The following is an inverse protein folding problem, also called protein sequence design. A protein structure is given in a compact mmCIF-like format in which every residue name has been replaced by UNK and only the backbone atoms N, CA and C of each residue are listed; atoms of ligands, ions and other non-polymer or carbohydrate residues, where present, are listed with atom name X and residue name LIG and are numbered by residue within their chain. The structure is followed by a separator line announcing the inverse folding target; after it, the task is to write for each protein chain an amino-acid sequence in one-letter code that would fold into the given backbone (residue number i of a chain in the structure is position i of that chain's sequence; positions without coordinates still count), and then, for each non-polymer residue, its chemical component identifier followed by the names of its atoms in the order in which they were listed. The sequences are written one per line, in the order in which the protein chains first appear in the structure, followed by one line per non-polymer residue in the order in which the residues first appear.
data_IF_212771976133
#
_entry.id   IF_212771976133
#
_cell.length_a   1.000
_cell.length_b   1.000
_cell.length_c   1.000
_cell.angle_alpha   90.00
_cell.angle_beta   90.00
_cell.angle_gamma   90.00
#
_symmetry.space_group_name_H-M   'P 1'
#
loop_
_entity.id
_entity.type
_entity.pdbx_description
1 polymer ?
#
# COMPACT_ATOMS: atom_id res chain seq x y z
N UNK A 1 23.50 27.15 3.81
CA UNK A 1 22.25 26.77 3.81
C UNK A 1 21.24 28.10 3.72
N UNK A 2 22.02 29.05 4.67
CA UNK A 2 21.83 30.13 4.80
C UNK A 2 20.97 30.83 3.37
N UNK A 3 22.19 31.15 2.79
CA UNK A 3 22.36 31.56 1.09
C UNK A 3 21.35 31.13 0.53
N UNK A 4 20.86 30.07 1.03
CA UNK A 4 20.01 29.02 -0.16
C UNK A 4 18.51 28.81 0.37
N UNK A 5 18.18 29.01 1.70
CA UNK A 5 16.58 29.01 2.15
C UNK A 5 16.26 30.42 1.93
N UNK A 6 17.41 31.84 1.97
CA UNK A 6 17.35 32.91 2.14
C UNK A 6 16.68 33.35 0.49
N UNK A 7 17.83 31.92 -0.63
CA UNK A 7 17.41 32.43 -2.28
C UNK A 7 15.88 31.86 -2.36
N UNK A 8 14.93 31.22 -1.51
CA UNK A 8 13.70 30.27 -1.98
C UNK A 8 12.78 32.14 -1.49
N UNK A 9 12.60 32.72 -0.93
CA UNK A 9 11.66 33.74 -0.37
C UNK A 9 10.27 33.29 0.18
N UNK A 10 10.83 32.39 0.83
CA UNK A 10 9.38 31.67 1.64
C UNK A 10 9.75 32.30 3.30
N UNK A 11 8.31 31.96 3.59
CA UNK A 11 7.61 32.75 4.97
C UNK A 11 8.44 32.47 6.30
N UNK A 12 9.28 33.11 7.00
CA UNK A 12 10.09 33.07 8.34
C UNK A 12 9.37 31.79 8.93
N UNK A 13 8.18 31.98 9.26
CA UNK A 13 7.19 31.08 9.64
C UNK A 13 7.22 29.55 9.20
N UNK A 14 7.87 29.26 8.10
CA UNK A 14 7.21 28.12 7.10
C UNK A 14 8.53 27.20 7.36
N UNK A 15 9.84 28.07 7.69
CA UNK A 15 11.01 27.35 7.82
C UNK A 15 11.96 26.98 9.24
N UNK A 16 11.17 27.86 10.22
CA UNK A 16 10.85 28.23 11.60
C UNK A 16 10.14 26.39 11.94
N UNK A 17 9.05 26.35 11.32
CA UNK A 17 8.21 24.87 11.59
C UNK A 17 8.66 23.81 10.76
N UNK A 18 9.39 23.77 9.56
CA UNK A 18 10.50 23.17 9.20
C UNK A 18 11.29 22.35 10.11
N UNK A 19 12.32 23.32 10.21
CA UNK A 19 13.16 23.09 11.57
C UNK A 19 13.03 22.38 12.32
N UNK A 20 12.29 22.65 13.09
CA UNK A 20 11.62 22.83 14.58
C UNK A 20 10.63 21.07 14.22
N UNK A 21 10.46 20.81 13.00
CA UNK A 21 10.10 19.37 12.69
C UNK A 21 11.20 18.48 12.47
N UNK A 22 11.96 18.99 11.69
CA UNK A 22 13.12 18.14 11.28
C UNK A 22 14.10 18.10 13.01
N UNK A 23 14.91 18.79 13.44
CA UNK A 23 15.20 18.44 14.72
C UNK A 23 14.69 17.80 15.61
N UNK A 24 13.44 17.53 15.85
CA UNK A 24 12.46 16.55 16.32
C UNK A 24 12.37 15.12 15.56
N UNK A 25 12.34 15.10 14.48
CA UNK A 25 12.75 13.90 13.67
C UNK A 25 14.31 13.32 13.79
N UNK A 26 14.58 14.27 13.57
CA UNK A 26 16.62 13.50 14.00
C UNK A 26 17.08 13.40 15.24
N UNK A 27 16.78 14.24 16.15
CA UNK A 27 17.30 14.25 17.53
C UNK A 27 18.80 14.44 17.58
N UNK A 28 19.14 14.07 18.52
CA UNK A 28 21.10 13.95 18.43
C UNK A 28 21.68 14.39 17.58
N UNK A 29 21.39 13.94 16.53
CA UNK A 29 22.03 13.77 14.51
C UNK A 29 21.65 15.01 13.85
N UNK A 30 20.79 15.72 14.36
CA UNK A 30 20.54 17.24 13.37
C UNK A 30 21.68 18.01 13.09
N UNK A 31 22.47 18.21 14.10
CA UNK A 31 23.64 18.96 13.97
C UNK A 31 25.04 18.59 12.64
N UNK A 32 24.63 16.79 12.30
CA UNK A 32 25.83 16.37 11.86
C UNK A 32 25.21 16.20 10.14
N UNK A 33 24.57 16.55 10.03
CA UNK A 33 23.40 16.12 8.40
C UNK A 33 23.79 17.47 7.39
N UNK A 34 24.72 18.56 7.53
CA UNK A 34 25.09 19.42 7.05
C UNK A 34 25.89 19.08 5.31
N UNK A 35 26.25 18.24 5.32
CA UNK A 35 26.82 17.82 3.74
C UNK A 35 25.85 17.67 3.21
N UNK A 36 24.56 17.21 3.15
CA UNK A 36 23.36 16.48 1.96
C UNK A 36 23.37 17.18 1.00
N UNK A 37 23.60 18.62 0.72
CA UNK A 37 23.06 19.54 -0.17
C UNK A 37 24.33 19.88 -1.17
N UNK A 38 24.03 20.23 -2.01
CA UNK A 38 24.48 20.68 -3.30
C UNK A 38 24.09 21.00 -4.30
N UNK A 39 24.28 21.80 -5.25
CA UNK A 39 23.89 22.62 -6.61
C UNK A 39 22.17 22.56 -6.70
N UNK A 40 21.76 23.51 -8.07
CA UNK A 40 20.99 24.29 -8.36
C UNK A 40 19.62 23.16 -8.35
N UNK A 41 19.44 21.97 -8.65
CA UNK A 41 18.83 20.65 -8.63
C UNK A 41 18.40 20.75 -7.02
N UNK A 42 19.16 21.45 -6.11
CA UNK A 42 19.60 21.31 -4.86
C UNK A 42 18.18 22.49 -4.37
N UNK A 43 18.11 23.68 -5.07
CA UNK A 43 16.72 24.37 -4.38
C UNK A 43 15.31 23.67 -5.39
N UNK A 44 15.42 23.11 -5.99
CA UNK A 44 13.97 22.44 -6.30
C UNK A 44 13.36 21.33 -5.38
N UNK A 45 14.45 21.13 -4.57
CA UNK A 45 14.60 19.32 -3.91
C UNK A 45 14.52 19.96 -2.94
N UNK A 46 15.01 21.44 -2.41
CA UNK A 46 14.81 22.05 -1.12
C UNK A 46 13.25 22.48 -0.91
N UNK A 47 12.79 23.52 -2.11
CA UNK A 47 11.49 23.54 -2.58
C UNK A 47 10.48 22.22 -1.69
N UNK A 48 10.64 21.43 -2.66
CA UNK A 48 9.89 20.04 -2.31
C UNK A 48 9.79 19.65 -0.80
N UNK A 49 11.03 19.70 -0.34
CA UNK A 49 11.20 19.04 0.68
C UNK A 49 10.85 20.10 1.94
N UNK A 50 10.75 21.11 1.98
CA UNK A 50 10.22 22.25 2.86
C UNK A 50 8.68 22.30 2.30
N UNK A 51 8.08 21.99 1.29
CA UNK A 51 6.48 22.27 1.06
C UNK A 51 5.68 20.54 1.78
N UNK A 52 6.33 19.36 1.44
CA UNK A 52 6.18 18.49 1.94
C UNK A 52 6.41 17.89 3.54
N UNK A 53 7.05 18.90 4.41
CA UNK A 53 7.51 18.80 5.79
C UNK A 53 6.16 19.76 6.25
N UNK A 54 6.46 20.91 5.61
CA UNK A 54 5.59 21.82 6.54
C UNK A 54 4.05 21.33 6.11
N UNK A 55 3.56 20.44 4.77
CA UNK A 55 2.25 20.24 4.77
C UNK A 55 2.12 18.58 6.00
N UNK A 56 2.88 18.31 6.05
CA UNK A 56 2.86 16.95 7.32
C UNK A 56 3.09 17.50 8.68
N UNK A 57 3.51 19.09 9.34
CA UNK A 57 3.26 19.47 10.51
C UNK A 57 2.27 19.95 10.50
N UNK A 58 1.64 20.87 9.62
CA UNK A 58 -0.10 21.00 9.45
C UNK A 58 -0.91 19.79 9.70
N UNK A 59 -0.89 18.91 8.86
CA UNK A 59 -1.32 17.71 9.13
C UNK A 59 -1.42 17.11 11.07
N UNK A 60 -0.22 17.22 11.09
CA UNK A 60 -0.06 16.60 13.04
C UNK A 60 -0.42 18.05 13.87
N UNK A 61 -0.59 18.91 13.52
CA UNK A 61 -1.14 20.30 14.00
C UNK A 61 -2.51 20.25 14.30
N UNK A 62 -3.26 19.92 12.84
CA UNK A 62 -4.85 19.74 13.13
C UNK A 62 -5.23 18.79 13.80
N UNK A 63 -4.61 17.77 13.96
CA UNK A 63 -4.90 16.10 14.53
C UNK A 63 -4.18 16.59 15.91
N UNK A 64 -3.80 17.44 16.43
CA UNK A 64 -3.02 17.24 18.15
C UNK A 64 -2.06 16.41 18.19
N UNK A 65 -1.84 15.82 17.16
CA UNK A 65 -0.70 14.72 16.89
C UNK A 65 0.51 15.30 17.66
N UNK A 66 1.78 14.46 18.43
CA UNK A 66 3.16 15.15 18.49
C UNK A 66 4.58 14.32 17.64
N UNK A 67 5.11 15.10 17.07
CA UNK A 67 5.89 14.32 16.22
C UNK A 67 6.98 13.97 17.23
N UNK A 68 7.47 12.79 17.30
CA UNK A 68 8.45 12.00 17.79
C UNK A 68 9.85 11.33 16.68
N UNK A 69 10.89 10.75 17.47
CA UNK A 69 12.09 10.44 16.56
C UNK A 69 12.34 9.79 16.38
N UNK A 70 12.30 9.36 14.55
CA UNK A 70 12.44 8.26 13.83
C UNK A 70 14.03 8.15 13.48
N UNK A 71 14.12 6.86 13.24
CA UNK A 71 15.60 5.79 12.95
C UNK A 71 15.69 6.81 11.95
N UNK A 72 17.37 6.43 11.66
CA UNK A 72 17.98 7.26 10.53
C UNK A 72 17.47 6.25 9.63
N UNK A 73 17.75 5.11 9.15
CA UNK A 73 17.48 3.83 8.35
C UNK A 73 16.09 4.16 7.46
N UNK A 74 14.90 4.88 8.26
CA UNK A 74 13.70 5.18 7.72
C UNK A 74 13.90 6.76 7.28
N UNK A 75 14.33 7.60 8.29
CA UNK A 75 13.81 9.06 8.04
C UNK A 75 15.09 9.67 6.90
N UNK A 76 16.31 8.89 6.69
CA UNK A 76 16.61 9.42 5.78
C UNK A 76 16.10 9.03 4.23
N UNK A 77 16.06 7.95 4.05
CA UNK A 77 15.17 7.68 2.75
C UNK A 77 13.83 8.44 2.42
N UNK A 78 13.25 8.77 3.58
CA UNK A 78 12.16 9.50 3.63
C UNK A 78 12.36 11.06 3.39
N UNK A 79 13.08 11.64 3.91
CA UNK A 79 13.66 13.01 3.33
C UNK A 79 14.46 13.01 1.75
N UNK A 80 14.77 12.09 1.61
CA UNK A 80 15.65 12.09 0.36
C UNK A 80 14.07 11.66 -1.08
N UNK A 81 14.01 10.94 -0.48
CA UNK A 81 12.91 10.20 -1.86
C UNK A 81 11.62 10.97 -1.68
N UNK A 82 10.62 12.00 -0.66
CA UNK A 82 9.97 12.86 -0.68
C UNK A 82 10.44 14.03 -2.02
N UNK A 83 12.05 14.68 -1.49
CA UNK A 83 12.24 15.59 -2.21
C UNK A 83 12.39 15.45 -4.00
N UNK A 84 11.96 14.42 -4.25
CA UNK A 84 12.48 14.15 -5.33
C UNK A 84 11.16 14.49 -6.13
N UNK A 85 9.91 14.06 -5.34
CA UNK A 85 8.67 14.38 -5.86
C UNK A 85 8.21 15.35 -6.60
N UNK A 86 7.89 15.48 -7.88
CA UNK A 86 6.98 16.60 -8.51
C UNK A 86 5.58 16.86 -8.25
N UNK A 87 5.13 15.84 -8.47
CA UNK A 87 3.84 15.49 -8.85
C UNK A 87 3.12 15.79 -7.26
N UNK A 88 2.06 16.71 -7.45
CA UNK A 88 1.15 17.56 -6.39
C UNK A 88 0.19 16.68 -5.44
N UNK A 89 -0.34 15.33 -5.95
CA UNK A 89 -0.98 14.06 -5.46
C UNK A 89 0.34 13.19 -4.58
N UNK A 90 0.98 13.41 -5.16
CA UNK A 90 1.72 12.26 -4.49
C UNK A 90 2.82 12.93 -3.58
N UNK A 91 3.20 14.22 -3.49
CA UNK A 91 3.32 15.41 -2.30
C UNK A 91 2.40 15.23 -1.41
N UNK A 92 1.45 14.69 -1.66
CA UNK A 92 0.33 15.06 -0.66
C UNK A 92 0.25 13.87 0.53
N UNK A 93 0.81 12.87 -0.34
CA UNK A 93 0.75 11.11 0.23
C UNK A 93 2.01 11.16 0.65
N UNK A 94 2.84 11.88 0.44
CA UNK A 94 4.19 11.92 1.50
C UNK A 94 3.92 12.81 2.72
N UNK A 95 2.97 13.47 2.62
CA UNK A 95 3.50 14.74 3.64
C UNK A 95 2.34 13.73 5.01
N UNK A 96 1.07 12.65 3.89
CA UNK A 96 0.60 12.02 5.44
C UNK A 96 1.18 11.02 5.57
N UNK A 97 2.27 10.31 4.51
CA UNK A 97 3.74 9.23 5.12
C UNK A 97 4.03 9.45 6.13
N UNK A 98 4.44 11.35 6.35
CA UNK A 98 5.54 11.06 7.33
C UNK A 98 4.39 11.57 8.27
N UNK A 99 3.60 12.53 8.47
CA UNK A 99 3.00 12.74 9.66
C UNK A 99 2.40 11.36 10.39
N UNK A 100 1.69 10.16 9.61
CA UNK A 100 1.76 9.00 10.07
C UNK A 100 2.74 8.39 10.91
N UNK A 101 3.86 8.21 9.95
CA UNK A 101 5.43 7.90 10.50
C UNK A 101 5.75 8.55 11.93
N UNK A 102 5.70 9.45 11.69
CA UNK A 102 5.92 10.58 12.76
C UNK A 102 5.18 10.61 13.97
N UNK A 103 3.77 10.34 14.36
CA UNK A 103 3.23 10.51 15.27
C UNK A 103 2.91 9.00 15.40
N UNK A 104 3.39 7.73 15.01
CA UNK A 104 2.90 6.19 15.69
C UNK A 104 4.27 5.76 16.00
N UNK A 105 4.14 4.78 17.48
CA UNK A 105 4.91 3.88 17.67
C UNK A 105 4.95 3.08 16.86
N UNK A 106 4.19 2.47 16.19
CA UNK A 106 4.31 1.52 15.57
C UNK A 106 6.04 1.10 14.71
N UNK A 107 6.72 0.05 14.98
CA UNK A 107 7.90 -0.18 14.41
C UNK A 107 8.15 -1.41 13.59
N UNK A 108 9.04 -0.94 12.50
CA UNK A 108 9.00 -1.82 11.57
C UNK A 108 9.00 -2.14 10.31
N UNK A 109 7.65 -1.66 9.99
CA UNK A 109 8.10 -1.49 8.34
C UNK A 109 7.84 0.17 7.67
N UNK A 110 8.59 1.11 8.18
CA UNK A 110 8.37 2.16 7.90
C UNK A 110 8.98 2.31 7.11
N UNK A 111 10.29 1.73 6.81
CA UNK A 111 11.15 1.88 5.38
C UNK A 111 10.43 1.16 4.61
N UNK A 112 9.83 0.32 4.32
CA UNK A 112 8.82 -0.48 3.49
C UNK A 112 7.95 0.59 2.62
N UNK A 113 7.31 1.33 3.85
CA UNK A 113 6.13 2.06 3.26
C UNK A 113 7.08 3.13 2.65
N UNK A 114 8.33 3.91 2.60
CA UNK A 114 9.00 4.68 2.05
C UNK A 114 9.43 4.30 0.43
N UNK A 115 10.09 3.19 0.49
CA UNK A 115 10.40 1.61 -0.87
C UNK A 115 9.14 2.09 -1.91
N UNK A 116 7.75 2.00 -0.67
CA UNK A 116 6.42 1.77 -1.86
C UNK A 116 6.08 3.23 -2.61
N UNK A 117 5.86 3.83 -1.61
CA UNK A 117 5.59 4.97 -1.82
C UNK A 117 6.67 5.96 -3.35
N UNK A 118 7.65 5.53 -2.87
CA UNK A 118 9.05 6.16 -3.79
C UNK A 118 8.94 5.02 -5.09
N UNK A 119 7.79 4.44 -5.09
CA UNK A 119 7.80 3.48 -6.93
C UNK A 119 7.11 3.79 -7.84
N UNK A 120 6.19 4.14 -6.67
CA UNK A 120 4.18 4.45 -7.84
C UNK A 120 4.53 5.77 -8.28
N UNK A 121 4.26 5.46 -9.87
CA UNK A 121 3.35 6.48 -10.41
C UNK A 121 2.42 7.56 -10.33
N UNK A 122 2.29 8.51 -10.98
CA UNK A 122 0.79 9.33 -10.53
C UNK A 122 -0.17 8.90 -10.95
N UNK A 123 -0.36 7.78 -11.92
CA UNK A 123 -1.54 6.98 -12.30
C UNK A 123 -1.54 5.53 -11.46
N UNK A 124 -0.91 4.82 -10.66
CA UNK A 124 -0.82 3.78 -10.21
C UNK A 124 -1.49 4.66 -8.73
N UNK A 125 -1.07 5.82 -8.42
CA UNK A 125 -1.74 6.24 -7.16
C UNK A 125 -3.50 6.52 -7.09
N UNK A 126 -3.66 7.23 -8.37
CA UNK A 126 -4.97 7.60 -8.78
C UNK A 126 -5.40 6.06 -8.73
N UNK A 127 -4.91 5.14 -9.08
CA UNK A 127 -5.73 3.83 -9.42
C UNK A 127 -6.13 3.14 -7.81
N UNK A 128 -4.67 3.40 -7.15
CA UNK A 128 -4.96 3.13 -5.54
C UNK A 128 -5.66 3.75 -4.88
N UNK A 129 -6.02 5.11 -4.98
CA UNK A 129 -7.22 6.03 -4.66
C UNK A 129 -8.52 5.61 -4.99
N UNK A 130 -8.60 5.26 -6.08
CA UNK A 130 -10.13 4.49 -6.20
C UNK A 130 -10.66 3.07 -5.59
N UNK A 131 -9.35 2.33 -5.75
CA UNK A 131 -9.39 1.14 -5.51
C UNK A 131 -9.82 1.01 -3.65
N UNK A 132 -8.65 2.03 -2.94
CA UNK A 132 -9.43 2.33 -1.41
C UNK A 132 -10.69 2.97 -1.40
N UNK A 133 -11.38 3.48 -2.55
CA UNK A 133 -12.87 4.01 -2.31
C UNK A 133 -13.58 3.32 -2.47
N UNK A 134 -13.54 2.35 -3.41
CA UNK A 134 -14.23 0.88 -3.52
C UNK A 134 -14.34 -0.11 -2.65
N UNK A 135 -13.01 0.01 -1.72
CA UNK A 135 -13.25 -0.85 -0.42
C UNK A 135 -13.65 -0.26 0.65
N UNK A 136 -13.71 1.00 0.69
CA UNK A 136 -14.38 2.00 2.32
C UNK A 136 -15.95 1.54 1.79
N UNK A 137 -16.21 1.82 0.34
CA UNK A 137 -17.62 1.39 -0.04
C UNK A 137 -18.36 -0.02 0.28
N UNK A 138 -17.56 -0.89 0.33
CA UNK A 138 -18.21 -2.26 -0.08
C UNK A 138 -18.01 -2.99 1.49
N UNK A 139 -16.85 -2.49 2.32
CA UNK A 139 -16.80 -3.16 3.53
C UNK A 139 -17.82 -2.15 4.36
N UNK A 140 -18.16 -0.62 4.61
CA UNK A 140 -19.04 -0.10 4.78
C UNK A 140 -20.87 -0.92 4.94
N UNK A 141 -20.87 -1.57 3.27
CA UNK A 141 -21.88 -2.44 3.53
C UNK A 141 -21.90 -3.60 4.30
N UNK A 142 -20.75 -4.25 4.44
CA UNK A 142 -20.90 -5.70 4.48
C UNK A 142 -21.00 -5.40 6.08
N UNK A 143 -20.77 -4.36 6.57
CA UNK A 143 -20.57 -4.00 8.22
C UNK A 143 -21.93 -3.57 9.06
N UNK A 144 -22.54 -3.05 7.72
CA UNK A 144 -24.19 -2.78 7.90
C UNK A 144 -25.02 -3.77 8.00
N UNK A 145 -24.71 -5.03 6.68
CA UNK A 145 -25.47 -6.04 6.70
C UNK A 145 -25.17 -7.35 7.81
N UNK A 146 -23.92 -7.19 8.20
CA UNK A 146 -23.25 -7.86 9.65
C UNK A 146 -24.24 -7.38 10.67
N UNK A 147 -24.68 -6.21 11.23
CA UNK A 147 -25.17 -5.43 12.07
C UNK A 147 -26.47 -5.80 12.17
N UNK A 148 -27.21 -6.19 11.25
CA UNK A 148 -28.72 -6.41 11.05
C UNK A 148 -28.67 -7.97 10.96
N UNK A 149 -27.73 -8.56 10.98
CA UNK A 149 -28.13 -9.93 11.39
C UNK A 149 -27.31 -10.51 12.87
N UNK A 150 -26.82 -9.54 13.74
CA UNK A 150 -26.48 -10.10 14.87
C UNK A 150 -25.33 -10.74 14.74
N UNK A 151 -24.45 -10.60 13.78
CA UNK A 151 -22.47 -11.18 13.51
C UNK A 151 -22.22 -9.90 13.54
N UNK A 152 -21.34 -9.93 14.97
CA UNK A 152 -20.39 -9.24 15.29
C UNK A 152 -18.87 -9.32 14.41
N UNK A 153 -19.15 -8.72 13.12
CA UNK A 153 -17.59 -8.57 12.40
C UNK A 153 -16.94 -7.17 13.09
N UNK A 154 -15.55 -7.53 13.91
CA UNK A 154 -15.06 -6.38 14.01
C UNK A 154 -14.04 -5.79 13.45
N UNK A 155 -13.49 -6.82 12.26
CA UNK A 155 -12.47 -6.23 10.68
C UNK A 155 -13.46 -7.58 9.76
N UNK A 156 -13.04 -7.10 8.51
CA UNK A 156 -13.08 -7.35 7.33
C UNK A 156 -11.65 -7.47 7.10
N UNK A 157 -11.72 -9.26 6.43
CA UNK A 157 -10.49 -9.68 5.89
C UNK A 157 -10.13 -8.82 4.36
N UNK A 158 -8.90 -8.37 4.10
CA UNK A 158 -8.73 -7.55 2.34
C UNK A 158 -9.70 -8.40 1.73
N UNK A 159 -9.04 -9.66 1.58
CA UNK A 159 -9.78 -10.70 0.18
C UNK A 159 -11.03 -11.00 0.19
N UNK A 160 -11.90 -10.90 1.06
CA UNK A 160 -13.45 -10.31 0.83
C UNK A 160 -13.55 -9.23 -0.04
N UNK A 161 -13.26 -8.44 -0.53
CA UNK A 161 -13.31 -6.88 -1.16
C UNK A 161 -12.80 -7.23 -2.71
N UNK A 162 -13.73 -8.24 -3.92
CA UNK A 162 -12.65 -7.88 -5.27
C UNK A 162 -12.81 -6.74 -6.03
N UNK A 163 -11.80 -6.47 -6.76
CA UNK A 163 -11.49 -5.44 -7.71
C UNK A 163 -11.16 -6.03 -9.13
N UNK A 164 -12.26 -6.14 -10.18
CA UNK A 164 -12.54 -6.18 -11.38
C UNK A 164 -11.21 -5.22 -11.88
N UNK A 165 -10.16 -6.55 -12.72
CA UNK A 165 -9.32 -5.62 -14.17
C UNK A 165 -9.89 -4.55 -14.83
N UNK A 166 -11.08 -5.17 -15.65
CA UNK A 166 -11.97 -4.69 -16.40
C UNK A 166 -12.65 -3.47 -16.09
N UNK A 167 -12.98 -3.18 -14.45
CA UNK A 167 -13.21 -1.72 -14.09
C UNK A 167 -12.14 -0.95 -14.04
N UNK A 168 -11.15 -1.39 -13.46
CA UNK A 168 -10.02 -0.41 -13.18
C UNK A 168 -9.57 0.19 -14.68
N UNK A 169 -9.37 -1.07 -15.87
CA UNK A 169 -8.87 -0.45 -17.37
C UNK A 169 -10.16 0.84 -17.83
N UNK A 170 -11.86 0.18 -17.27
CA UNK A 170 -12.63 1.23 -18.00
C UNK A 170 -12.29 2.27 -17.23
N UNK A 171 -12.70 2.55 -15.92
CA UNK A 171 -12.46 3.63 -15.14
C UNK A 171 -11.42 4.56 -15.61
N UNK A 172 -10.04 4.25 -16.10
CA UNK A 172 -8.77 5.25 -16.61
C UNK A 172 -8.70 5.05 -17.85
N UNK A 173 -9.58 4.66 -18.77
CA UNK A 173 -9.40 4.68 -19.84
C UNK A 173 -8.15 3.89 -20.49
N UNK A 174 -7.32 3.10 -19.78
CA UNK A 174 -6.25 2.44 -20.44
C UNK A 174 -6.35 1.50 -21.69
N UNK A 175 -5.30 1.25 -21.72
CA UNK A 175 -5.47 -0.09 -22.76
C UNK A 175 -4.91 -1.41 -22.09
N UNK A 176 -5.42 -2.51 -22.48
CA UNK A 176 -4.92 -4.18 -22.16
C UNK A 176 -3.17 -4.10 -21.69
N UNK A 177 -2.66 -3.47 -21.76
CA UNK A 177 -1.02 -3.88 -22.05
C UNK A 177 -0.87 -2.79 -20.72
N UNK A 178 -1.39 -1.42 -20.97
CA UNK A 178 -0.99 -0.51 -19.20
C UNK A 178 -1.52 -0.68 -18.62
N UNK A 179 -3.07 -1.36 -18.46
CA UNK A 179 -3.62 -1.73 -17.41
C UNK A 179 -2.74 -3.32 -16.47
N UNK A 180 -2.36 -3.82 -16.99
CA UNK A 180 -1.10 -5.00 -16.87
C UNK A 180 0.17 -4.18 -16.12
N UNK A 181 0.44 -3.46 -17.07
CA UNK A 181 1.75 -2.73 -16.31
C UNK A 181 1.76 -2.40 -15.23
N UNK A 182 0.48 -1.42 -14.48
CA UNK A 182 0.31 -0.60 -13.45
C UNK A 182 -0.24 -1.46 -12.35
N UNK A 183 -1.23 -2.92 -12.62
CA UNK A 183 -1.22 -4.06 -11.72
C UNK A 183 -0.03 -4.41 -10.93
N UNK A 184 0.77 -5.13 -12.55
CA UNK A 184 2.00 -5.71 -11.87
C UNK A 184 2.96 -5.58 -11.43
N UNK A 185 2.87 -3.90 -11.28
CA UNK A 185 3.62 -3.40 -10.66
C UNK A 185 3.31 -3.16 -8.73
N UNK A 186 2.45 -2.82 -8.81
CA UNK A 186 0.77 -2.75 -7.70
C UNK A 186 1.31 -4.57 -7.18
N UNK A 187 0.99 -5.37 -7.55
CA UNK A 187 1.28 -6.76 -7.56
C UNK A 187 3.35 -7.15 -6.96
N UNK A 188 3.76 -6.20 -7.69
CA UNK A 188 5.64 -6.50 -7.40
C UNK A 188 5.97 -6.02 -5.76
N UNK A 189 5.02 -4.80 -6.02
CA UNK A 189 5.33 -3.70 -4.65
C UNK A 189 4.33 -4.55 -3.44
N UNK A 190 3.44 -5.25 -3.74
CA UNK A 190 2.71 -6.48 -2.58
C UNK A 190 1.22 -5.52 -2.15
N UNK A 191 1.40 -4.68 -2.66
CA UNK A 191 0.00 -3.77 -2.55
C UNK A 191 -1.55 -4.36 -3.08
N UNK A 192 -1.44 -5.06 -4.15
CA UNK A 192 -2.45 -5.47 -4.93
C UNK A 192 -1.77 -7.77 -4.86
N UNK A 193 -2.64 -8.51 -4.80
CA UNK A 193 -2.88 -9.46 -5.47
C UNK A 193 -3.75 -10.32 -5.86
N UNK A 194 -3.74 -11.04 -6.84
CA UNK A 194 -4.45 -11.79 -7.83
C UNK A 194 -5.60 -13.05 -6.89
N UNK A 195 -6.70 -12.58 -6.88
CA UNK A 195 -7.75 -13.91 -6.85
C UNK A 195 -7.70 -15.31 -7.36
N UNK A 196 -6.64 -15.92 -6.53
CA UNK A 196 -6.22 -17.23 -6.77
C UNK A 196 -7.86 -17.92 -7.33
N UNK A 197 -7.73 -18.73 -8.77
CA UNK A 197 -8.56 -19.20 -9.27
C UNK A 197 -9.31 -20.53 -8.44
N UNK A 198 -10.96 -19.82 -8.54
CA UNK A 198 -11.27 -20.82 -7.01
C UNK A 198 -11.46 -22.78 -8.81
N UNK A 199 -11.01 -23.46 -7.50
CA UNK A 199 -10.89 -25.12 -8.66
C UNK A 199 -12.19 -25.50 -8.57
N UNK A 200 -13.37 -25.80 -9.27
CA UNK A 200 -14.58 -26.40 -9.03
C UNK A 200 -13.90 -27.61 -9.10
N UNK A 201 -14.75 -28.58 -8.41
CA UNK A 201 -14.08 -30.10 -8.75
C UNK A 201 -15.91 -30.28 -9.41
N UNK A 202 -15.79 -30.63 -10.34
CA UNK A 202 -17.31 -31.24 -10.95
C UNK A 202 -17.06 -32.70 -10.88
N UNK A 203 -18.00 -33.20 -9.74
CA UNK A 203 -18.52 -34.38 -9.72
C UNK A 203 -17.64 -35.51 -10.42
N UNK A 204 -16.24 -36.16 -9.27
CA UNK A 204 -15.91 -37.67 -10.24
C UNK A 204 -16.96 -38.47 -9.76
N UNK A 205 -16.78 -39.18 -11.17
CA UNK A 205 -17.24 -40.62 -11.05
C UNK A 205 -16.50 -41.33 -10.06
N UNK A 206 -16.54 -42.21 -9.44
CA UNK A 206 -15.74 -43.43 -8.74
C UNK A 206 -16.79 -44.46 -9.30
N UNK A 207 -16.29 -45.26 -10.61
CA UNK A 207 -16.67 -46.60 -10.99
C UNK A 207 -15.39 -47.78 -9.69
N UNK A 208 -15.96 -48.24 -8.73
CA UNK A 208 -15.11 -49.39 -8.23
C UNK A 208 -15.38 -50.81 -8.42
N UNK A 209 -14.80 -51.11 -9.29
CA UNK A 209 -14.92 -52.73 -9.34
C UNK A 209 -14.40 -53.42 -8.19
N UNK A 210 -15.02 -54.01 -7.32
CA UNK A 210 -14.43 -55.42 -6.28
C UNK A 210 -13.84 -56.53 -6.77
N UNK A 211 -12.36 -56.41 -7.61
CA UNK A 211 -11.74 -57.71 -7.69
C UNK A 211 -11.58 -58.33 -7.08
N UNK A 212 -12.50 -59.65 -6.77
CA UNK A 212 -12.06 -60.83 -6.01
C UNK A 212 -10.92 -62.02 -6.77
N UNK A 213 -9.83 -61.70 -6.17
CA UNK A 213 -8.74 -62.60 -6.13
C UNK A 213 -9.23 -64.09 -5.35
N UNK A 214 -9.60 -64.86 -5.95
CA UNK A 214 -9.80 -66.24 -5.20
C UNK A 214 -8.68 -67.05 -4.91
N UNK A 215 -7.73 -66.26 -4.30
CA UNK A 215 -6.47 -67.40 -3.83
C UNK A 215 -6.19 -67.03 -2.58
N UNK A 216 -6.03 -67.91 -1.42
CA UNK A 216 -5.75 -67.89 0.21
C UNK A 216 -4.92 -66.80 0.30
N UNK A 217 -5.83 -65.77 1.55
CA UNK A 217 -4.83 -65.12 2.41
C UNK A 217 -5.12 -63.76 2.08
N UNK A 218 -6.38 -63.47 2.59
CA UNK A 218 -7.31 -62.18 2.71
C UNK A 218 -6.12 -60.58 2.52
N UNK A 219 -6.01 -60.17 0.81
CA UNK A 219 -6.07 -59.09 0.80
C UNK A 219 -6.84 -58.48 -0.36
N UNK A 220 -8.46 -57.71 -0.25
CA UNK A 220 -9.26 -57.40 -0.68
C UNK A 220 -8.80 -56.13 -1.38
N UNK A 221 -8.27 -55.78 -2.93
CA UNK A 221 -7.67 -54.74 -3.73
C UNK A 221 -9.10 -54.41 -4.03
N UNK A 222 -9.02 -53.05 -3.95
CA UNK A 222 -10.29 -52.09 -4.93
C UNK A 222 -9.35 -50.95 -6.02
N UNK A 223 -9.67 -51.81 -7.04
CA UNK A 223 -9.11 -50.68 -7.95
C UNK A 223 -10.09 -49.52 -8.12
N UNK A 224 -9.95 -48.09 -8.25
CA UNK A 224 -10.79 -46.66 -8.36
C UNK A 224 -9.84 -46.54 -9.75
N UNK A 225 -10.84 -46.10 -10.43
CA UNK A 225 -10.26 -45.19 -11.47
C UNK A 225 -11.17 -43.99 -11.22
N UNK A 226 -10.91 -42.63 -11.08
CA UNK A 226 -10.89 -41.60 -11.00
C UNK A 226 -10.69 -40.51 -12.01
N UNK A 227 -11.93 -40.27 -13.15
CA UNK A 227 -11.78 -39.23 -13.91
C UNK A 227 -12.34 -38.34 -13.12
N UNK A 228 -11.69 -37.18 -12.95
CA UNK A 228 -11.46 -35.65 -12.47
C UNK A 228 -11.63 -34.75 -13.82
N UNK A 229 -12.80 -34.39 -13.87
CA UNK A 229 -12.67 -32.78 -14.82
C UNK A 229 -13.03 -31.71 -14.34
N UNK A 230 -11.88 -30.64 -13.99
CA UNK A 230 -11.75 -29.90 -13.55
C UNK A 230 -12.09 -28.68 -14.60
N UNK A 231 -13.54 -27.35 -14.21
CA UNK A 231 -13.20 -26.51 -15.23
C UNK A 231 -12.20 -25.59 -14.53
N UNK A 232 -11.71 -24.28 -15.18
CA UNK A 232 -10.36 -23.45 -14.72
C UNK A 232 -10.81 -22.49 -15.41
N UNK A 233 -11.13 -21.02 -14.33
CA UNK A 233 -11.42 -19.72 -14.90
C UNK A 233 -10.17 -19.04 -14.12
N UNK A 234 -9.62 -18.48 -14.95
CA UNK A 234 -8.63 -17.62 -14.18
C UNK A 234 -9.38 -16.26 -14.11
N UNK A 235 -9.20 -16.25 -12.89
CA UNK A 235 -9.64 -14.66 -12.30
C UNK A 235 -8.90 -13.65 -12.48
N UNK A 236 -9.26 -12.75 -13.19
CA UNK A 236 -8.19 -11.59 -13.47
C UNK A 236 -8.70 -10.29 -12.99
N UNK A 237 -8.76 -10.90 -11.15
CA UNK A 237 -9.50 -9.70 -10.42
C UNK A 237 -8.43 -9.88 -8.96
N UNK A 238 -8.79 -8.26 -8.37
CA UNK A 238 -7.59 -8.22 -7.30
C UNK A 238 -7.82 -8.12 -5.67
N UNK A 239 -7.49 -8.09 -4.75
CA UNK A 239 -7.78 -7.83 -3.68
C UNK A 239 -6.30 -7.00 -3.09
N UNK A 240 -6.59 -6.11 -1.95
CA UNK A 240 -5.77 -5.95 -1.14
C UNK A 240 -4.94 -6.73 -0.21
N UNK A 241 -3.97 -6.30 -0.29
CA UNK A 241 -3.45 -7.11 0.87
C UNK A 241 -3.16 -6.61 1.96
N UNK A 242 -2.95 -7.53 3.13
CA UNK A 242 -2.93 -6.46 4.22
C UNK A 242 -1.99 -5.73 4.45
N UNK A 243 -0.97 -5.62 3.99
CA UNK A 243 0.15 -4.37 3.54
C UNK A 243 -0.07 -3.76 2.88
N UNK A 244 -0.81 -3.67 1.52
CA UNK A 244 -1.49 -2.76 0.69
C UNK A 244 -2.69 -2.81 0.79
N UNK A 245 -3.51 -2.34 2.03
CA UNK A 245 -4.30 -1.92 2.71
C UNK A 245 -3.89 -1.30 4.11
N UNK A 246 -2.87 -1.38 4.57
CA UNK A 246 -2.25 -0.84 5.68
C UNK A 246 -1.74 0.63 4.84
N UNK A 247 -0.62 0.29 3.90
CA UNK A 247 0.35 1.37 3.13
C UNK A 247 -1.03 2.58 2.47
N UNK A 248 -1.81 1.94 1.93
CA UNK A 248 -3.20 3.39 1.45
C UNK A 248 -3.81 3.79 2.59
N UNK A 249 -3.85 3.30 3.88
CA UNK A 249 -4.26 4.09 5.42
C UNK A 249 -2.85 4.96 5.30
N UNK A 250 -1.90 4.62 5.49
CA UNK A 250 -0.62 5.34 5.86
C UNK A 250 -0.38 6.37 5.18
N UNK A 251 -1.02 6.50 3.22
CA UNK A 251 -1.02 7.60 2.62
C UNK A 251 -2.15 8.81 2.95
N UNK A 252 -3.07 8.28 3.86
CA UNK A 252 -3.75 9.55 4.12
C UNK A 252 -3.83 10.02 5.81
N UNK A 253 -4.53 11.34 5.51
CA UNK A 253 -4.46 12.20 6.49
C UNK A 253 -5.09 11.55 7.43
N UNK A 254 -4.32 11.34 8.28
CA UNK A 254 -4.82 11.11 10.32
C UNK A 254 -5.90 12.27 10.67
#
# INVERSE_FOLDING_TARGET
MKELIDSLNLPKQILDKTEKLLSTLLGEGFHEIGGIFGNKMRLKRLENQIKILDKANQIMEKNGKKPHQINLKTLVPLLEKSSLEENENLQIKWANLISNIASSKEYGIEHKLVITLSNLSSEEAKILDYLQSKFNYRRDQILERSLLSHRKYNEINPNTIIFSFNDIKKQFNLTTEFANIYIDNLESLGILRNDDPDIDIEDGFSDGEIVEDKRRGMEQAVSLNLDLSTTYSKSEDYYFTPYGLYFVNQCKSI
#
